data_IF_878759270658
#
_entry.id   IF_878759270658
#
_cell.length_a   1.000
_cell.length_b   1.000
_cell.length_c   1.000
_cell.angle_alpha   90.00
_cell.angle_beta   90.00
_cell.angle_gamma   90.00
#
_symmetry.space_group_name_H-M   'P 1'
#
loop_
_entity.id
_entity.type
_entity.pdbx_description
1 polymer ?
#
# COMPACT_ATOMS: atom_id res chain seq x y z
N UNK A 1 -2.35 45.20 -4.19
CA UNK A 1 -1.96 44.64 -3.64
C UNK A 1 -1.86 42.93 -4.40
N UNK A 2 -0.81 41.99 -4.78
CA UNK A 2 -1.04 40.72 -5.26
C UNK A 2 -0.07 40.18 -3.75
N UNK A 3 -1.04 39.37 -2.92
CA UNK A 3 -0.93 38.65 -2.44
C UNK A 3 -0.01 36.89 -2.65
N UNK A 4 1.39 37.24 -3.11
CA UNK A 4 2.14 36.09 -3.46
C UNK A 4 2.03 34.63 -2.64
N UNK A 5 1.34 33.83 -2.93
CA UNK A 5 1.67 32.86 -2.26
C UNK A 5 2.91 32.28 -2.59
N UNK A 6 4.03 32.16 -1.93
CA UNK A 6 5.02 31.65 -1.69
C UNK A 6 4.74 30.23 -1.09
N UNK A 7 4.82 29.29 -2.56
CA UNK A 7 4.84 27.87 -2.12
C UNK A 7 6.01 27.42 -1.26
N UNK A 8 6.04 27.28 0.01
CA UNK A 8 7.25 26.90 0.34
C UNK A 8 7.45 25.46 -0.42
N UNK A 9 8.79 25.66 -0.41
CA UNK A 9 9.42 24.45 -1.05
C UNK A 9 9.88 23.59 -0.32
N UNK A 10 9.64 21.91 -0.39
CA UNK A 10 9.89 21.04 0.46
C UNK A 10 11.26 20.70 0.53
N UNK A 11 11.48 20.89 1.90
CA UNK A 11 13.12 20.36 2.43
C UNK A 11 13.87 19.55 1.57
N UNK A 12 12.72 18.42 0.87
CA UNK A 12 13.31 17.24 0.76
C UNK A 12 13.09 17.14 -1.12
N UNK A 13 14.33 16.53 -1.30
CA UNK A 13 15.04 16.44 -2.69
C UNK A 13 14.28 14.85 -3.04
N UNK A 14 13.17 14.51 -3.82
CA UNK A 14 12.73 13.45 -4.33
C UNK A 14 14.17 12.75 -5.41
N UNK A 15 14.61 11.40 -4.99
CA UNK A 15 15.45 10.72 -5.69
C UNK A 15 14.75 10.04 -6.69
N UNK A 16 13.53 9.26 -5.74
CA UNK A 16 12.56 8.64 -6.78
C UNK A 16 11.27 8.79 -6.43
N UNK A 17 10.13 9.32 -7.04
CA UNK A 17 9.06 9.15 -6.99
C UNK A 17 8.23 8.73 -7.95
N UNK A 18 6.88 7.46 -7.32
CA UNK A 18 6.40 6.80 -8.34
C UNK A 18 5.25 7.67 -8.69
N UNK A 19 4.26 7.59 -9.79
CA UNK A 19 3.06 8.03 -9.92
C UNK A 19 2.09 7.70 -9.23
N UNK A 20 1.09 7.89 -8.48
CA UNK A 20 0.10 7.48 -7.97
C UNK A 20 -1.29 7.99 -7.74
N UNK A 21 -2.59 7.61 -7.67
CA UNK A 21 -3.86 8.02 -7.34
C UNK A 21 -3.60 8.92 -6.35
N UNK A 22 -4.53 9.98 -6.18
CA UNK A 22 -4.96 11.26 -4.77
C UNK A 22 -4.54 10.11 -3.96
N UNK A 23 -4.05 10.56 -2.77
CA UNK A 23 -4.49 10.17 -1.08
C UNK A 23 -6.01 10.25 -0.51
N UNK A 24 -6.15 9.23 -0.80
CA UNK A 24 -7.40 9.08 -0.21
C UNK A 24 -7.73 9.38 1.58
N UNK A 25 -8.99 9.60 1.71
CA UNK A 25 -9.37 9.46 3.30
C UNK A 25 -10.23 8.09 4.22
N UNK A 26 -9.54 7.37 4.91
CA UNK A 26 -9.80 6.15 5.74
C UNK A 26 -11.30 7.16 6.65
N UNK A 27 -10.96 8.16 7.00
CA UNK A 27 -11.72 8.54 8.76
C UNK A 27 -11.77 7.96 9.89
N UNK A 28 -12.22 8.02 10.11
CA UNK A 28 -11.85 7.39 11.83
C UNK A 28 -12.00 5.74 11.59
N UNK A 29 -11.67 5.33 10.60
CA UNK A 29 -11.69 3.63 10.73
C UNK A 29 -10.71 3.13 11.03
N UNK A 30 -10.09 1.93 11.21
CA UNK A 30 -9.28 0.98 11.16
C UNK A 30 -8.43 0.56 10.24
N UNK A 31 -8.62 1.09 9.14
CA UNK A 31 -8.74 0.52 8.17
C UNK A 31 -7.58 0.44 6.94
N UNK A 32 -6.73 1.71 7.39
CA UNK A 32 -5.45 1.85 7.27
C UNK A 32 -5.20 0.80 6.18
N UNK A 33 -4.56 -0.79 6.15
CA UNK A 33 -3.85 -1.64 6.21
C UNK A 33 -4.28 -2.00 4.45
N UNK A 34 -5.96 -1.50 4.55
CA UNK A 34 -6.70 -1.84 3.43
C UNK A 34 -6.26 -0.75 2.30
N UNK A 35 -6.35 0.61 2.36
CA UNK A 35 -5.55 1.59 2.05
C UNK A 35 -4.48 2.03 1.40
N UNK A 36 -3.54 1.06 2.18
CA UNK A 36 -2.44 1.09 1.80
C UNK A 36 -2.33 0.02 0.93
N UNK A 37 -2.70 -0.80 0.83
CA UNK A 37 -2.19 -2.11 -0.23
C UNK A 37 -3.19 -1.79 -0.98
N UNK A 38 -4.40 -1.22 -1.10
CA UNK A 38 -4.84 -1.10 -2.46
C UNK A 38 -4.28 0.41 -3.05
N UNK A 39 -3.73 1.12 -2.36
CA UNK A 39 -2.87 2.17 -3.20
C UNK A 39 -1.63 1.34 -3.73
N UNK A 40 -1.07 0.72 -3.27
CA UNK A 40 0.23 -0.08 -3.80
C UNK A 40 -0.18 -0.53 -5.18
N UNK A 41 -1.30 -1.82 -5.17
CA UNK A 41 -2.36 -2.58 -6.21
C UNK A 41 -2.28 -0.94 -7.24
N UNK A 42 -2.85 -0.20 -7.02
CA UNK A 42 -3.39 1.06 -7.92
C UNK A 42 -2.00 1.56 -8.45
N UNK A 43 -0.96 1.92 -8.06
CA UNK A 43 0.08 2.33 -8.66
C UNK A 43 1.23 1.28 -9.42
N UNK A 44 1.05 -0.19 -9.11
CA UNK A 44 1.46 -1.12 -9.79
C UNK A 44 0.56 -0.93 -11.05
N UNK A 45 -0.79 -0.74 -11.16
CA UNK A 45 -1.46 -0.54 -13.02
C UNK A 45 -1.35 0.88 -13.02
N UNK A 46 -0.95 1.85 -12.71
CA UNK A 46 -0.52 3.02 -13.17
C UNK A 46 0.64 3.15 -13.87
N UNK A 47 1.53 2.32 -13.12
CA UNK A 47 3.31 2.20 -13.88
C UNK A 47 3.55 0.97 -15.15
N UNK A 48 2.04 0.35 -15.17
CA UNK A 48 1.63 -0.90 -16.59
C UNK A 48 0.91 -0.01 -17.54
N UNK A 49 0.70 1.44 -17.35
CA UNK A 49 0.06 1.84 -18.03
C UNK A 49 -1.69 1.97 -18.11
N UNK A 50 -2.27 0.99 -17.08
CA UNK A 50 -3.36 1.02 -16.94
C UNK A 50 -3.98 1.93 -16.02
N UNK A 51 -5.06 2.25 -16.08
CA UNK A 51 -5.82 3.46 -14.44
C UNK A 51 -6.62 2.46 -13.65
N UNK A 52 -6.26 2.40 -13.27
CA UNK A 52 -7.20 1.93 -11.73
C UNK A 52 -7.59 2.59 -10.03
N UNK A 53 -8.51 2.89 -9.62
CA UNK A 53 -8.70 3.48 -8.60
C UNK A 53 -10.12 2.87 -7.91
N UNK A 54 -9.56 2.04 -6.78
CA UNK A 54 -10.52 1.27 -5.54
C UNK A 54 -11.02 1.61 -4.85
N UNK A 55 -12.09 1.15 -4.27
CA UNK A 55 -12.54 2.04 -2.93
C UNK A 55 -11.96 1.19 -1.52
N UNK A 56 -11.61 1.72 -0.85
CA UNK A 56 -11.33 1.43 0.79
C UNK A 56 -12.69 1.38 1.22
N UNK A 57 -13.94 1.94 0.98
CA UNK A 57 -14.93 1.80 1.56
C UNK A 57 -16.12 0.43 1.43
N UNK A 58 -15.28 -0.06 0.27
CA UNK A 58 -16.40 -1.22 0.00
C UNK A 58 -15.68 -2.33 1.06
N UNK A 59 -14.20 -2.41 1.14
CA UNK A 59 -13.59 -3.07 2.60
C UNK A 59 -13.77 -2.90 3.16
N UNK A 60 -13.78 -1.73 3.86
CA UNK A 60 -14.52 -1.30 5.41
C UNK A 60 -15.72 -1.62 5.62
N UNK A 61 -16.67 -1.78 4.57
CA UNK A 61 -17.95 -2.56 4.85
C UNK A 61 -17.97 -4.04 5.43
N UNK A 62 -17.04 -4.87 4.47
CA UNK A 62 -17.06 -6.18 4.87
C UNK A 62 -15.62 -6.33 6.36
N UNK A 63 -14.73 -5.97 6.03
CA UNK A 63 -14.09 -6.31 7.65
C UNK A 63 -13.34 -4.26 8.09
N UNK A 64 -13.80 -4.04 9.55
CA UNK A 64 -13.86 -2.52 9.79
C UNK A 64 -12.82 -3.03 11.04
N UNK A 65 -12.33 -4.26 11.37
CA UNK A 65 -11.41 -4.24 12.59
C UNK A 65 -10.36 -3.58 11.75
N UNK A 66 -9.02 -4.11 12.99
CA UNK A 66 -7.88 -3.71 12.43
C UNK A 66 -7.46 -5.26 12.12
N UNK A 67 -6.75 -5.54 11.13
CA UNK A 67 -6.17 -6.55 10.41
C UNK A 67 -4.95 -6.08 9.52
N UNK A 68 -4.18 -7.67 9.02
CA UNK A 68 -2.95 -7.20 8.21
C UNK A 68 -3.36 -6.80 6.97
N UNK A 69 -2.29 -6.23 6.47
CA UNK A 69 -2.38 -6.11 4.73
C UNK A 69 -2.65 -6.94 3.84
N UNK A 70 -2.35 -8.22 4.33
CA UNK A 70 -2.91 -9.94 3.73
C UNK A 70 -4.22 -10.03 3.64
N UNK A 71 -4.76 -8.89 4.74
CA UNK A 71 -5.99 -9.46 4.37
C UNK A 71 -7.28 -8.67 3.39
N UNK A 72 -6.66 -7.90 3.18
CA UNK A 72 -6.87 -7.61 1.76
C UNK A 72 -7.32 -8.43 0.31
N UNK A 73 -6.09 -8.74 0.55
CA UNK A 73 -5.54 -9.71 -0.88
C UNK A 73 -6.45 -11.03 -0.97
N UNK A 74 -6.70 -11.58 0.72
CA UNK A 74 -7.84 -12.27 1.27
C UNK A 74 -9.40 -12.06 0.74
N UNK A 75 -9.83 -10.39 0.96
CA UNK A 75 -11.07 -10.32 0.66
C UNK A 75 -11.39 -9.99 -0.60
N UNK A 76 -9.95 -9.66 -1.32
CA UNK A 76 -10.37 -8.92 -2.99
C UNK A 76 -10.28 -10.67 -3.60
N UNK A 77 -10.01 -11.32 -3.21
CA UNK A 77 -10.31 -12.89 -3.71
C UNK A 77 -11.69 -13.69 -3.07
N UNK A 78 -11.83 -13.59 -2.39
CA UNK A 78 -13.05 -13.74 -1.93
C UNK A 78 -14.33 -13.22 -2.00
N UNK A 79 -14.25 -11.72 -1.69
CA UNK A 79 -15.32 -11.10 -1.63
C UNK A 79 -15.71 -10.15 -3.04
N UNK A 80 -14.27 -10.00 -3.65
CA UNK A 80 -14.25 -8.61 -5.09
C UNK A 80 -13.98 -7.53 -4.13
N UNK A 81 -13.99 -6.47 -4.85
CA UNK A 81 -13.91 -5.16 -4.91
C UNK A 81 -14.48 -4.13 -5.61
N UNK A 82 -14.62 -2.69 -5.73
CA UNK A 82 -15.45 -1.84 -6.47
C UNK A 82 -14.88 -1.01 -6.72
N UNK A 83 -14.71 -0.13 -8.21
CA UNK A 83 -13.86 0.86 -8.28
C UNK A 83 -14.34 2.43 -6.82
N UNK A 84 -13.38 3.38 -7.38
CA UNK A 84 -13.60 4.45 -6.01
C UNK A 84 -14.69 5.36 -6.34
N UNK A 85 -15.12 5.23 -7.82
CA UNK A 85 -16.29 6.31 -8.48
C UNK A 85 -17.54 5.51 -7.74
N UNK A 86 -17.96 4.68 -7.54
CA UNK A 86 -19.04 3.38 -7.26
C UNK A 86 -19.35 3.94 -5.38
N UNK A 87 -18.20 3.76 -4.84
CA UNK A 87 -18.00 4.10 -2.98
C UNK A 87 -16.93 4.92 -2.98
N UNK A 88 -17.05 6.31 -2.70
CA UNK A 88 -15.79 7.18 -2.40
C UNK A 88 -15.83 6.92 -1.10
N UNK A 89 -14.91 7.78 -0.45
CA UNK A 89 -14.87 7.57 1.12
C UNK A 89 -15.74 8.90 1.78
N UNK A 90 -16.38 9.33 0.98
CA UNK A 90 -17.73 10.43 1.76
C UNK A 90 -19.12 9.30 1.29
N UNK A 91 -18.81 8.59 1.01
CA UNK A 91 -19.76 7.40 0.71
C UNK A 91 -20.61 7.15 2.39
N UNK A 92 -22.29 7.54 2.27
CA UNK A 92 -23.14 7.76 3.57
C UNK A 92 -22.66 6.12 4.30
N UNK A 93 -22.76 5.58 5.39
CA UNK A 93 -22.89 4.47 6.17
C UNK A 93 -23.83 3.36 5.40
N UNK A 94 -25.07 4.18 5.46
CA UNK A 94 -26.12 3.40 5.43
C UNK A 94 -26.91 3.23 3.79
N UNK A 95 -25.37 3.22 3.20
CA UNK A 95 -25.66 2.91 1.50
C UNK A 95 -25.02 1.45 1.48
N UNK A 96 -26.10 0.91 0.24
CA UNK A 96 -25.09 -0.56 0.09
C UNK A 96 -24.08 -0.64 -0.76
N UNK A 97 -23.85 -1.40 -0.52
CA UNK A 97 -22.30 -2.07 -1.33
C UNK A 97 -23.02 -2.38 -2.85
N UNK A 98 -22.90 -1.91 -4.18
CA UNK A 98 -23.71 -2.59 -5.38
C UNK A 98 -23.20 -3.85 -5.55
N UNK A 99 -24.32 -4.31 -6.09
CA UNK A 99 -24.03 -5.72 -6.68
C UNK A 99 -23.50 -5.97 -7.71
N UNK A 100 -23.29 -4.85 -8.67
CA UNK A 100 -22.54 -4.87 -9.80
C UNK A 100 -22.04 -3.12 -10.20
N UNK A 101 -20.53 -3.56 -10.78
CA UNK A 101 -20.03 -2.67 -11.77
C UNK A 101 -20.24 -2.44 -12.92
N UNK A 102 -20.15 -1.32 -13.54
CA UNK A 102 -20.03 -0.89 -14.81
C UNK A 102 -18.76 -0.70 -15.33
N UNK A 103 -18.20 -0.97 -16.01
CA UNK A 103 -16.58 -1.11 -16.72
C UNK A 103 -16.67 -1.04 -18.09
N UNK A 104 -16.08 0.01 -19.30
CA UNK A 104 -16.08 -1.02 -20.54
C UNK A 104 -16.72 -1.06 -21.03
N UNK A 105 -18.94 -0.79 -20.38
CA UNK A 105 -19.64 -1.07 -21.33
C UNK A 105 -20.33 -2.73 -20.83
N UNK A 106 -19.40 -2.99 -20.10
CA UNK A 106 -19.60 -4.00 -19.52
C UNK A 106 -20.24 -4.45 -17.85
N UNK A 107 -21.09 -5.57 -17.59
CA UNK A 107 -21.47 -5.60 -15.97
C UNK A 107 -20.65 -6.28 -15.49
N UNK A 108 -20.23 -6.35 -14.45
CA UNK A 108 -19.22 -7.08 -13.62
C UNK A 108 -19.78 -7.31 -12.03
N UNK A 109 -19.74 -8.43 -11.39
CA UNK A 109 -20.30 -8.44 -10.40
C UNK A 109 -18.55 -7.88 -9.33
N UNK A 110 -18.50 -7.44 -8.11
CA UNK A 110 -17.11 -7.45 -7.38
C UNK A 110 -16.20 -8.53 -7.45
N UNK A 111 -16.94 -9.41 -7.57
CA UNK A 111 -15.85 -10.94 -7.63
C UNK A 111 -15.13 -10.43 -9.54
N UNK A 112 -16.26 -10.68 -10.25
CA UNK A 112 -15.45 -10.92 -11.55
C UNK A 112 -14.31 -9.18 -11.43
N UNK A 113 -14.80 -8.47 -11.11
CA UNK A 113 -14.45 -7.15 -11.59
C UNK A 113 -12.56 -7.60 -10.73
N UNK A 114 -12.51 -7.81 -9.48
CA UNK A 114 -11.28 -8.20 -8.90
C UNK A 114 -10.67 -9.12 -9.84
N UNK A 115 -11.02 -10.19 -10.33
CA UNK A 115 -10.14 -10.73 -11.25
C UNK A 115 -9.01 -9.86 -12.36
N UNK A 116 -9.33 -8.49 -13.13
CA UNK A 116 -8.96 -7.61 -13.80
C UNK A 116 -7.53 -6.65 -12.56
N UNK A 117 -7.73 -7.09 -11.30
CA UNK A 117 -7.56 -5.97 -10.19
C UNK A 117 -6.39 -6.66 -9.68
N UNK A 118 -6.02 -8.04 -9.33
CA UNK A 118 -5.31 -8.47 -8.61
C UNK A 118 -5.11 -10.18 -8.72
N UNK A 119 -3.83 -10.70 -9.21
CA UNK A 119 -4.22 -12.46 -9.26
C UNK A 119 -4.06 -12.61 -7.90
N UNK A 120 -4.59 -13.78 -7.72
CA UNK A 120 -4.27 -14.30 -6.16
C UNK A 120 -2.89 -14.30 -5.80
N UNK A 121 -1.92 -14.73 -6.30
CA UNK A 121 -0.49 -15.51 -5.88
C UNK A 121 0.32 -13.78 -6.27
N UNK A 122 -0.18 -12.62 -6.95
CA UNK A 122 0.56 -11.42 -7.29
C UNK A 122 1.89 -10.64 -6.05
N UNK A 123 1.02 -10.70 -5.00
CA UNK A 123 1.78 -9.78 -3.86
C UNK A 123 2.58 -11.03 -3.21
N UNK A 124 4.05 -10.97 -2.86
CA UNK A 124 4.67 -11.43 -1.75
C UNK A 124 4.37 -10.84 -0.49
N UNK A 125 4.04 -11.62 0.75
CA UNK A 125 4.49 -10.78 2.05
C UNK A 125 5.63 -11.03 2.70
N UNK A 126 6.25 -10.29 2.76
CA UNK A 126 7.52 -10.62 3.86
C UNK A 126 7.90 -9.97 4.96
N UNK A 127 8.81 -10.47 5.65
CA UNK A 127 9.07 -9.77 6.85
C UNK A 127 10.38 -10.05 7.73
N UNK A 128 10.62 -9.96 8.78
CA UNK A 128 12.06 -10.06 9.38
C UNK A 128 11.88 -10.73 10.71
N UNK A 129 11.68 -11.59 11.03
CA UNK A 129 12.08 -12.16 12.23
C UNK A 129 13.10 -13.29 12.67
N UNK A 130 14.34 -12.61 13.45
CA UNK A 130 15.37 -13.20 13.55
C UNK A 130 15.67 -14.16 14.68
N UNK A 131 14.39 -14.48 15.52
CA UNK A 131 14.27 -15.96 16.15
C UNK A 131 13.43 -17.16 15.15
N UNK A 132 13.37 -16.34 14.22
CA UNK A 132 12.44 -17.88 13.29
C UNK A 132 13.19 -17.96 12.02
N UNK A 133 13.22 -19.35 11.30
CA UNK A 133 13.95 -19.16 10.54
C UNK A 133 14.21 -18.40 9.21
N UNK A 134 14.86 -17.95 8.32
CA UNK A 134 15.11 -17.69 7.45
C UNK A 134 14.34 -18.36 6.30
N UNK A 135 14.13 -17.37 4.69
CA UNK A 135 13.70 -18.12 3.83
C UNK A 135 12.80 -19.24 3.86
N UNK A 136 11.68 -19.24 4.97
CA UNK A 136 10.67 -20.25 5.29
C UNK A 136 9.56 -18.98 5.57
N UNK A 137 8.08 -19.42 4.97
CA UNK A 137 6.89 -18.91 5.40
C UNK A 137 6.61 -19.16 7.19
N UNK A 138 6.94 -18.02 7.47
CA UNK A 138 6.27 -17.47 9.34
C UNK A 138 4.78 -17.23 9.48
N UNK A 139 5.03 -17.43 10.72
CA UNK A 139 3.49 -16.49 11.13
C UNK A 139 4.20 -15.84 11.59
N UNK A 140 3.51 -14.09 11.71
CA UNK A 140 3.94 -12.85 12.58
C UNK A 140 2.90 -12.79 13.75
N UNK A 141 3.70 -12.87 15.10
CA UNK A 141 2.94 -12.75 15.98
C UNK A 141 2.29 -11.67 16.64
N UNK A 142 1.47 -11.23 16.14
CA UNK A 142 0.15 -9.54 16.12
C UNK A 142 -0.71 -10.04 16.26
N UNK A 143 -1.70 -9.53 17.31
CA UNK A 143 -3.17 -9.71 17.40
C UNK A 143 -3.98 -9.10 16.36
N UNK A 144 -3.06 -8.47 15.09
CA UNK A 144 -3.79 -8.31 13.41
C UNK A 144 -3.83 -9.24 12.50
N UNK A 145 -3.19 -10.37 12.75
CA UNK A 145 -2.93 -11.34 12.07
C UNK A 145 -3.59 -12.61 12.69
N UNK A 146 -5.64 -12.13 12.75
CA UNK A 146 -5.85 -13.35 12.96
C UNK A 146 -6.36 -13.87 12.15
N UNK A 147 -5.76 -13.84 11.33
CA UNK A 147 -6.12 -14.63 9.99
C UNK A 147 -5.07 -16.24 9.75
N UNK A 148 -4.03 -16.02 10.43
CA UNK A 148 -2.92 -16.44 10.73
C UNK A 148 -1.88 -16.78 9.15
N UNK A 149 -1.86 -15.81 8.57
CA UNK A 149 -1.12 -15.33 7.52
C UNK A 149 -0.13 -15.52 7.90
N UNK A 150 0.70 -15.94 6.46
CA UNK A 150 1.89 -16.66 7.01
C UNK A 150 2.98 -15.55 5.61
N UNK A 151 4.45 -15.42 6.27
CA UNK A 151 5.29 -14.18 5.07
C UNK A 151 6.27 -14.69 5.57
N UNK A 152 6.59 -14.96 4.03
CA UNK A 152 8.34 -14.98 3.93
C UNK A 152 8.91 -14.05 4.85
N UNK A 153 10.03 -15.47 5.67
CA UNK A 153 10.93 -14.40 6.50
C UNK A 153 12.45 -14.29 5.74
N UNK A 154 12.88 -13.31 5.90
CA UNK A 154 14.25 -12.54 5.44
C UNK A 154 14.86 -11.98 6.57
N UNK A 155 16.67 -12.11 6.24
CA UNK A 155 17.19 -11.50 7.01
C UNK A 155 16.84 -9.70 6.48
N UNK A 156 17.16 -8.82 7.67
CA UNK A 156 16.69 -7.24 7.75
C UNK A 156 17.12 -6.89 6.38
N UNK A 157 18.57 -6.81 6.31
CA UNK A 157 19.33 -6.41 5.31
C UNK A 157 19.30 -7.02 3.66
N UNK A 158 18.38 -8.17 3.68
CA UNK A 158 18.20 -8.65 2.49
C UNK A 158 17.02 -7.77 2.06
N UNK A 159 16.04 -8.06 3.02
CA UNK A 159 14.76 -7.38 3.16
C UNK A 159 14.96 -6.10 2.45
N UNK A 160 15.83 -4.84 2.93
CA UNK A 160 15.90 -4.02 2.71
C UNK A 160 16.52 -3.62 1.23
N UNK A 161 17.74 -4.79 0.87
CA UNK A 161 17.38 -4.54 -0.67
C UNK A 161 16.78 -4.53 -1.69
N UNK A 162 15.70 -5.74 -1.21
CA UNK A 162 14.53 -5.67 -2.01
C UNK A 162 13.83 -4.63 -2.19
N UNK A 163 13.47 -4.06 -0.63
CA UNK A 163 12.41 -2.64 -0.99
C UNK A 163 13.27 -1.27 -1.99
N UNK A 164 14.41 -1.50 -1.84
CA UNK A 164 15.13 -0.23 -2.32
C UNK A 164 15.29 -0.64 -3.63
N UNK A 165 15.37 -2.13 -4.54
CA UNK A 165 15.64 -1.71 -5.79
C UNK A 165 14.25 -2.35 -6.24
N UNK A 166 13.09 -2.85 -5.41
CA UNK A 166 11.71 -2.58 -6.20
C UNK A 166 11.71 -0.59 -6.30
N UNK A 167 11.85 -0.25 -5.53
CA UNK A 167 11.49 1.42 -5.89
C UNK A 167 12.52 1.78 -6.74
N UNK A 168 13.86 1.70 -6.64
CA UNK A 168 14.41 2.19 -8.18
C UNK A 168 14.37 1.26 -9.56
N UNK A 169 13.59 0.41 -9.49
CA UNK A 169 12.85 -0.61 -10.27
C UNK A 169 11.52 0.15 -11.00
N UNK A 170 11.02 1.02 -10.24
CA UNK A 170 9.36 1.98 -9.97
C UNK A 170 8.66 0.68 -9.90
N UNK A 171 8.67 0.11 -8.76
CA UNK A 171 7.79 -0.68 -8.34
C UNK A 171 7.45 -0.02 -6.84
N UNK A 172 5.84 -0.21 -5.92
CA UNK A 172 5.45 0.38 -4.80
C UNK A 172 6.01 -0.45 -3.69
N UNK A 173 5.74 -0.76 -2.76
CA UNK A 173 5.73 -1.44 -1.78
C UNK A 173 4.88 -1.31 -0.74
N UNK A 174 4.01 -2.03 -0.14
CA UNK A 174 3.11 -1.90 1.03
C UNK A 174 3.96 -1.86 2.45
N UNK A 175 4.11 -0.91 3.30
CA UNK A 175 4.79 -1.51 4.63
C UNK A 175 3.65 -0.92 5.46
N UNK A 176 3.85 -1.77 6.51
CA UNK A 176 3.29 -2.32 7.23
C UNK A 176 3.66 -2.09 9.06
N UNK A 177 3.32 -2.11 9.72
CA UNK A 177 3.82 -1.48 11.76
C UNK A 177 2.30 -1.98 12.70
N UNK A 178 3.04 -2.35 13.68
CA UNK A 178 1.74 -2.61 14.76
C UNK A 178 1.16 -1.47 14.41
N UNK A 179 0.89 -0.22 13.90
CA UNK A 179 -0.01 0.88 14.29
C UNK A 179 -0.51 1.72 13.33
N UNK A 180 0.21 1.16 11.89
CA UNK A 180 -0.02 1.83 10.57
C UNK A 180 0.35 1.24 9.60
N UNK A 181 -0.37 1.30 8.47
CA UNK A 181 0.17 0.88 7.17
C UNK A 181 0.53 2.24 6.47
N UNK A 182 0.97 1.77 5.06
CA UNK A 182 1.13 2.84 3.93
C UNK A 182 1.52 2.30 2.97
N UNK A 183 1.43 3.04 1.77
CA UNK A 183 2.19 2.93 0.53
C UNK A 183 3.72 3.52 0.19
N UNK A 184 5.07 2.99 0.58
CA UNK A 184 6.00 3.23 0.19
C UNK A 184 6.01 3.71 -1.96
N UNK A 185 6.21 4.76 -1.88
CA UNK A 185 5.83 5.55 -3.48
C UNK A 185 7.74 6.21 -3.87
N UNK A 186 8.86 6.44 -2.55
CA UNK A 186 9.45 6.74 -3.23
C UNK A 186 10.76 6.89 -2.45
N UNK A 187 11.82 7.71 -2.67
CA UNK A 187 13.11 8.21 -1.95
C UNK A 187 13.23 9.45 -1.86
N UNK A 188 13.69 9.91 -1.13
CA UNK A 188 14.38 11.19 -0.76
C UNK A 188 15.14 11.33 0.20
N UNK A 189 16.13 12.98 0.08
CA UNK A 189 16.82 13.37 1.06
C UNK A 189 16.73 14.96 1.14
N UNK A 190 17.25 15.10 2.76
CA UNK A 190 17.19 16.31 2.93
C UNK A 190 18.44 17.04 2.61
N UNK A 191 18.57 17.91 2.62
CA UNK A 191 20.12 19.08 2.66
C UNK A 191 21.13 18.54 3.45
N UNK A 192 20.68 17.96 4.52
CA UNK A 192 22.23 17.03 5.20
C UNK A 192 22.29 15.74 4.33
N UNK A 193 21.50 15.30 3.82
CA UNK A 193 22.06 13.72 2.99
C UNK A 193 21.67 12.89 3.63
N UNK A 194 20.33 13.26 4.69
CA UNK A 194 19.68 11.90 5.60
C UNK A 194 18.48 11.29 4.62
N UNK A 195 18.36 10.53 4.40
CA UNK A 195 17.45 9.73 3.38
C UNK A 195 16.43 9.34 4.24
N UNK A 196 14.87 9.49 3.77
CA UNK A 196 13.84 9.08 3.80
C UNK A 196 13.34 7.99 2.50
N UNK A 197 12.16 7.48 3.40
CA UNK A 197 10.76 6.79 2.51
C UNK A 197 10.06 8.42 2.34
N UNK A 198 9.50 8.15 1.14
CA UNK A 198 8.19 8.46 0.61
C UNK A 198 7.05 8.06 1.02
N UNK A 199 6.23 7.87 1.89
CA UNK A 199 4.94 7.29 2.34
C UNK A 199 4.06 7.79 2.19
N UNK A 200 2.84 7.13 1.48
CA UNK A 200 1.76 7.82 0.98
C UNK A 200 0.94 7.14 1.86
N UNK A 201 -0.05 8.36 2.87
CA UNK A 201 -1.04 7.77 3.91
C UNK A 201 -2.77 7.90 3.30
N UNK A 202 -3.27 7.70 4.31
CA UNK A 202 -4.60 7.61 4.17
C UNK A 202 -5.62 8.30 4.70
N UNK A 203 -5.14 9.77 5.28
CA UNK A 203 -5.77 10.47 5.77
C UNK A 203 -6.12 11.64 4.69
N UNK A 204 -6.22 11.77 3.86
CA UNK A 204 -6.96 13.20 2.85
C UNK A 204 -5.68 14.03 2.76
N UNK A 205 -5.98 15.19 1.84
CA UNK A 205 -5.00 15.73 1.02
C UNK A 205 -4.77 17.19 1.76
N UNK A 206 -5.67 17.35 2.41
CA UNK A 206 -5.88 18.55 4.09
C UNK A 206 -5.06 18.43 4.84
N UNK A 207 -3.85 17.21 4.89
CA UNK A 207 -2.74 16.55 5.54
C UNK A 207 -0.96 17.83 4.78
N UNK A 208 -0.14 17.74 5.77
CA UNK A 208 1.07 18.05 5.44
C UNK A 208 1.76 17.67 3.82
N UNK A 209 2.26 17.85 3.29
CA UNK A 209 2.73 17.28 2.33
C UNK A 209 1.53 17.10 1.38
N UNK A 210 0.55 17.41 0.43
CA UNK A 210 -0.66 16.60 0.40
C UNK A 210 -1.38 15.05 0.34
N UNK A 211 -0.65 14.56 2.41
CA UNK A 211 -1.06 13.60 2.46
C UNK A 211 0.08 12.44 2.71
N UNK A 212 1.63 12.80 1.70
CA UNK A 212 2.91 12.21 2.15
C UNK A 212 3.36 12.36 3.31
N UNK A 213 3.97 11.21 3.61
CA UNK A 213 4.82 11.21 5.30
C UNK A 213 6.31 10.94 4.50
N UNK A 214 7.40 11.81 4.70
CA UNK A 214 8.37 11.59 4.42
C UNK A 214 9.42 11.13 6.16
N UNK A 215 9.19 9.37 5.75
CA UNK A 215 9.13 8.47 7.17
C UNK A 215 11.29 8.49 6.97
N UNK A 216 11.53 8.77 8.20
CA UNK A 216 13.34 8.79 8.34
C UNK A 216 13.73 6.98 8.13
N UNK A 217 14.55 6.52 7.29
CA UNK A 217 14.90 5.07 6.74
C UNK A 217 15.04 4.04 8.12
N UNK A 218 15.46 4.80 9.27
CA UNK A 218 16.05 4.17 10.52
C UNK A 218 14.70 3.43 11.27
N UNK A 219 13.73 4.44 11.33
CA UNK A 219 12.21 4.55 12.14
C UNK A 219 11.72 3.30 11.19
N UNK A 220 11.29 3.73 9.67
CA UNK A 220 10.70 2.74 8.88
C UNK A 220 11.36 1.18 9.35
N UNK A 221 12.59 1.22 9.54
CA UNK A 221 13.35 -0.82 9.67
C UNK A 221 12.15 -0.94 10.95
N UNK A 222 12.77 0.00 12.16
CA UNK A 222 12.35 0.00 13.49
C UNK A 222 11.15 -0.48 13.78
N UNK A 223 10.12 0.17 12.77
CA UNK A 223 8.30 0.30 13.19
C UNK A 223 7.77 -0.69 12.20
N UNK A 224 8.74 -1.40 11.71
CA UNK A 224 8.13 -2.41 10.21
C UNK A 224 7.89 -4.39 10.66
N UNK A 225 6.87 -4.29 10.52
CA UNK A 225 6.61 -5.61 11.00
C UNK A 225 5.77 -6.78 9.60
N UNK A 226 6.05 -5.94 8.15
CA UNK A 226 5.61 -7.01 7.51
C UNK A 226 5.90 -5.36 6.17
N UNK A 227 6.39 -6.30 5.00
CA UNK A 227 6.06 -5.44 3.58
C UNK A 227 5.45 -6.38 3.10
N UNK A 228 4.98 -5.62 1.52
CA UNK A 228 4.04 -6.66 0.25
C UNK A 228 4.76 -5.91 -0.49
N UNK A 229 5.22 -7.02 -1.91
CA UNK A 229 5.82 -6.13 -2.95
C UNK A 229 5.26 -7.35 -3.97
N UNK A 230 5.23 -6.96 -5.54
CA UNK A 230 4.83 -7.76 -6.45
C UNK A 230 5.78 -8.87 -6.76
N UNK A 231 5.41 -10.20 -6.99
CA UNK A 231 6.43 -11.16 -7.45
C UNK A 231 7.45 -10.97 -8.05
N UNK A 232 7.43 -10.03 -9.34
CA UNK A 232 7.91 -9.44 -10.19
C UNK A 232 8.70 -8.48 -9.69
N UNK A 233 8.74 -7.54 -8.84
CA UNK A 233 9.68 -6.12 -7.69
C UNK A 233 10.23 -7.44 -6.77
N UNK A 234 10.34 -8.61 -6.39
CA UNK A 234 10.80 -9.15 -6.00
C UNK A 234 12.27 -10.18 -6.76
N UNK A 235 10.99 -10.52 -7.48
CA UNK A 235 12.64 -11.19 -7.98
C UNK A 235 13.66 -10.27 -9.05
N UNK A 236 13.41 -9.28 -9.09
CA UNK A 236 14.98 -7.82 -9.71
C UNK A 236 15.71 -8.35 -8.90
N UNK A 237 15.76 -8.89 -7.65
CA UNK A 237 16.76 -8.76 -6.80
C UNK A 237 17.61 -10.17 -6.61
N UNK A 238 17.24 -10.89 -7.30
CA UNK A 238 17.44 -12.19 -7.80
C UNK A 238 18.41 -12.65 -8.91
N UNK A 239 17.80 -11.42 -10.09
CA UNK A 239 19.44 -11.57 -10.90
C UNK A 239 20.51 -10.80 -11.37
N UNK A 240 20.29 -10.17 -10.18
CA UNK A 240 21.61 -9.00 -9.93
C UNK A 240 22.99 -9.78 -9.18
N UNK A 241 22.62 -10.93 -9.55
CA UNK A 241 24.37 -12.02 -8.67
C UNK A 241 24.56 -12.41 -9.64
#
# INVERSE_FOLDING_TARGET
>A
MLVGCSRQQSPYIHDVLLPMTPVKNQGQTQTCWAYAMLATIETEHILRGDSINLSGVYVARIENRRAMCQTLLNIIQHEGIVPYDVLPDDTPANLKAPKWVFMLGARYTPKEFAHSVCAPDEYLALTSLPDSPYYNKVEVPVPDNWEHNRFLNLPIDTLRQHVNQALHHRHPVCWESREHAMEIVGLAHDAKQQTYYIMKNSWGLDQPHEGLVYMPVDQMWSDMIAVYMTQEAFAICSVSK
#
